data_IF_342152372886
#
_entry.id   IF_342152372886
#
_cell.length_a   1.000
_cell.length_b   1.000
_cell.length_c   1.000
_cell.angle_alpha   90.00
_cell.angle_beta   90.00
_cell.angle_gamma   90.00
#
_symmetry.space_group_name_H-M   'P 1'
#
loop_
_entity.id
_entity.type
_entity.pdbx_description
1 polymer ?
#
# COMPACT_ATOMS: atom_id res chain seq x y z
N UNK A 1 -4.10 2.93 8.06
CA UNK A 1 -3.12 2.60 8.62
C UNK A 1 -1.99 3.48 8.00
N UNK A 2 -1.30 3.93 8.98
CA UNK A 2 0.51 4.71 8.32
C UNK A 2 1.00 3.82 7.60
N UNK A 3 2.00 4.66 7.13
CA UNK A 3 3.28 4.02 6.05
C UNK A 3 4.17 2.81 6.55
N UNK A 4 3.94 3.22 8.19
CA UNK A 4 4.76 2.45 8.97
C UNK A 4 3.93 1.16 9.06
N UNK A 5 2.85 1.22 10.07
CA UNK A 5 1.85 0.03 9.61
C UNK A 5 1.50 -0.78 8.23
N UNK A 6 1.74 0.08 7.42
CA UNK A 6 1.59 -0.74 5.95
C UNK A 6 2.82 -1.59 5.97
N UNK A 7 3.82 -0.85 5.81
CA UNK A 7 5.48 -1.46 5.98
C UNK A 7 5.17 -3.08 6.73
N UNK A 8 4.90 -3.14 7.79
CA UNK A 8 4.82 -4.01 8.74
C UNK A 8 3.78 -5.22 8.34
N UNK A 9 2.90 -4.98 8.42
CA UNK A 9 1.00 -5.66 7.51
C UNK A 9 1.83 -6.55 6.55
N UNK A 10 2.29 -5.89 5.44
CA UNK A 10 2.38 -6.43 3.76
C UNK A 10 4.25 -7.55 4.10
N UNK A 11 5.01 -6.71 5.30
CA UNK A 11 6.25 -7.36 5.48
C UNK A 11 6.79 -6.50 3.98
N UNK A 12 6.83 -5.28 4.04
CA UNK A 12 7.54 -4.45 2.56
C UNK A 12 8.27 -3.45 3.11
N UNK A 13 9.71 -3.38 2.15
CA UNK A 13 10.24 -2.34 2.58
C UNK A 13 9.92 -0.91 2.28
N UNK A 14 10.68 0.30 2.59
CA UNK A 14 9.97 1.51 2.56
C UNK A 14 10.16 1.83 0.86
N UNK A 15 11.25 1.22 0.32
CA UNK A 15 10.88 1.46 -1.45
C UNK A 15 10.37 1.24 -2.08
N UNK A 16 9.71 -0.36 -1.49
CA UNK A 16 9.12 -1.05 -2.28
C UNK A 16 7.93 -0.59 -2.19
N UNK A 17 7.45 -0.49 -0.72
CA UNK A 17 5.86 0.13 -0.41
C UNK A 17 5.60 1.81 -0.76
N UNK A 18 7.10 2.30 -1.06
CA UNK A 18 6.66 4.00 -2.32
C UNK A 18 6.75 3.90 -3.96
N UNK A 19 7.10 2.42 -4.32
CA UNK A 19 6.55 2.03 -6.05
C UNK A 19 5.66 1.70 -5.66
N UNK A 20 4.76 1.35 -4.42
CA UNK A 20 3.29 0.51 -4.71
C UNK A 20 2.19 1.42 -4.61
N UNK A 21 2.42 2.87 -4.46
CA UNK A 21 1.89 4.25 -3.87
C UNK A 21 1.91 4.36 -5.22
N UNK A 22 3.51 4.80 -5.98
CA UNK A 22 3.84 5.53 -7.04
C UNK A 22 2.95 4.98 -8.18
N UNK A 23 3.00 3.94 -8.18
CA UNK A 23 2.25 3.08 -9.67
C UNK A 23 0.71 2.57 -9.22
N UNK A 24 -0.08 3.43 -7.59
CA UNK A 24 -0.90 3.36 -7.95
C UNK A 24 -1.97 2.19 -7.48
N UNK A 25 -0.87 1.28 -7.29
CA UNK A 25 -1.32 -0.26 -6.71
C UNK A 25 -2.31 -0.70 -5.14
N UNK A 26 -0.79 0.18 -4.67
CA UNK A 26 -1.56 0.73 -2.95
C UNK A 26 -2.49 2.26 -2.58
N UNK A 27 -3.50 2.49 -2.55
CA UNK A 27 -4.28 3.68 -2.36
C UNK A 27 -3.92 4.09 -1.46
N UNK A 28 -3.87 6.14 -1.63
CA UNK A 28 -3.29 6.89 -0.35
C UNK A 28 -4.44 7.52 0.02
N UNK A 29 -4.71 8.22 1.02
CA UNK A 29 -6.00 9.16 1.17
C UNK A 29 -5.27 10.34 2.16
N UNK A 30 -5.34 11.65 1.57
CA UNK A 30 -4.53 12.55 2.32
C UNK A 30 -5.76 13.21 3.17
N UNK A 31 -5.20 13.07 4.33
CA UNK A 31 -6.20 13.87 5.63
C UNK A 31 -5.84 15.21 5.37
N UNK A 32 -5.31 15.87 4.99
CA UNK A 32 -4.40 17.27 4.61
C UNK A 32 -2.99 17.09 5.97
N UNK A 33 -2.64 18.50 6.08
CA UNK A 33 -1.47 18.95 6.79
C UNK A 33 0.00 17.58 6.88
N UNK A 34 0.34 17.18 5.31
CA UNK A 34 1.10 16.09 5.66
C UNK A 34 0.86 14.94 5.88
N UNK A 35 -0.49 14.19 5.96
CA UNK A 35 -1.35 12.71 7.27
C UNK A 35 -1.50 12.30 5.83
N UNK A 36 -0.95 11.14 5.35
CA UNK A 36 -1.13 10.05 4.71
C UNK A 36 -2.10 9.00 5.23
N UNK A 37 -2.95 8.57 4.93
CA UNK A 37 -3.52 7.06 5.23
C UNK A 37 -4.11 6.30 4.23
N UNK A 38 -3.26 5.06 4.44
CA UNK A 38 -3.48 3.54 3.43
C UNK A 38 -4.55 3.21 4.34
N UNK A 39 -5.94 2.98 2.98
CA UNK A 39 -7.02 2.48 3.60
C UNK A 39 -7.12 0.75 3.45
N UNK A 40 -7.13 0.26 4.68
CA UNK A 40 -6.31 -1.19 5.40
C UNK A 40 -7.24 -2.19 4.20
N UNK A 41 -8.60 -1.95 3.81
CA UNK A 41 -9.27 -3.57 2.80
C UNK A 41 -8.59 -3.09 1.66
N UNK A 42 -9.21 -2.12 0.82
CA UNK A 42 -8.65 -1.54 -0.71
C UNK A 42 -6.68 -1.68 -0.53
N UNK A 43 -5.79 -1.58 0.45
CA UNK A 43 -4.87 -1.97 0.32
C UNK A 43 -4.55 -3.53 -0.41
N UNK A 44 -5.07 -4.18 1.07
CA UNK A 44 -5.17 -5.46 1.46
C UNK A 44 -5.83 -6.34 -0.04
N UNK A 45 -6.83 -6.16 -0.90
CA UNK A 45 -7.66 -6.22 -2.21
C UNK A 45 -6.80 -5.91 -3.08
N UNK A 46 -5.39 -4.79 -3.33
CA UNK A 46 -4.69 -4.53 -3.95
C UNK A 46 -3.38 -5.59 -4.58
N UNK A 47 -3.15 -5.81 -2.96
CA UNK A 47 -2.00 -6.46 -2.63
C UNK A 47 -2.43 -8.56 -2.89
N UNK A 48 -3.22 -8.54 -2.76
CA UNK A 48 -3.89 -9.51 -3.26
C UNK A 48 -4.10 -10.02 -4.36
N UNK A 49 -4.61 -8.85 -5.34
CA UNK A 49 -4.56 -9.12 -6.53
C UNK A 49 -3.26 -8.55 -7.71
N UNK A 50 -2.57 -8.55 -6.44
CA UNK A 50 -1.06 -8.36 -7.45
C UNK A 50 -0.14 -9.25 -6.82
N UNK A 51 -0.35 -10.43 -6.09
CA UNK A 51 0.27 -11.58 -5.63
C UNK A 51 -0.59 -12.67 -6.42
N UNK A 52 -2.39 -12.62 -7.09
CA UNK A 52 -2.23 -13.93 -7.91
C UNK A 52 -2.10 -13.35 -9.35
N UNK A 53 -2.20 -11.79 -9.63
CA UNK A 53 -1.72 -11.38 -11.20
C UNK A 53 -0.01 -11.97 -11.93
N UNK A 54 0.89 -12.03 -10.55
CA UNK A 54 2.27 -12.45 -10.86
C UNK A 54 2.35 -14.37 -11.09
N UNK A 55 1.10 -14.85 -11.50
CA UNK A 55 0.89 -16.29 -11.80
C UNK A 55 0.67 -16.23 -13.33
N UNK A 56 1.37 -15.30 -14.16
CA UNK A 56 0.97 -15.63 -15.94
C UNK A 56 2.24 -15.62 -16.61
#
# INVERSE_FOLDING_TARGET
>A
MTKQEAMRHFNIGKYHLEYLIQDGVIPTINLGYRTVRIPVKKATESMLALAEGGDA
#
